data_IF_364666565954
#
_entry.id   IF_364666565954
#
_cell.length_a   1.000
_cell.length_b   1.000
_cell.length_c   1.000
_cell.angle_alpha   90.00
_cell.angle_beta   90.00
_cell.angle_gamma   90.00
#
_symmetry.space_group_name_H-M   'P 1'
#
loop_
_entity.id
_entity.type
_entity.pdbx_description
1 polymer ?
#
# COMPACT_ATOMS: atom_id res chain seq x y z
N UNK A 1 1.53 -24.45 2.59
CA UNK A 1 2.35 -25.22 2.50
C UNK A 1 3.70 -24.13 1.54
N UNK A 2 5.16 -24.68 1.58
CA UNK A 2 5.58 -24.22 0.87
C UNK A 2 5.90 -25.09 -0.85
N UNK A 3 6.15 -24.56 -1.88
CA UNK A 3 5.40 -25.05 -3.11
C UNK A 3 6.66 -24.99 -4.05
N UNK A 4 7.51 -23.76 -3.70
CA UNK A 4 9.02 -23.71 -4.74
C UNK A 4 9.46 -22.43 -4.20
N UNK A 5 10.58 -21.89 -5.02
CA UNK A 5 11.01 -20.78 -5.59
C UNK A 5 10.88 -20.19 -7.35
N UNK A 6 10.22 -19.21 -7.01
CA UNK A 6 10.39 -18.23 -8.14
C UNK A 6 11.76 -17.60 -8.17
N UNK A 7 12.17 -17.34 -9.48
CA UNK A 7 13.57 -16.42 -9.30
C UNK A 7 14.43 -15.76 -8.03
N UNK A 8 14.12 -16.68 -7.32
CA UNK A 8 15.15 -16.87 -6.03
C UNK A 8 13.97 -16.63 -5.08
N UNK A 9 12.93 -16.33 -5.49
CA UNK A 9 11.91 -15.84 -4.31
C UNK A 9 10.55 -17.26 -3.87
N UNK A 10 10.34 -17.56 -2.90
CA UNK A 10 9.32 -18.35 -2.25
C UNK A 10 8.48 -18.50 -2.22
N UNK A 11 7.87 -19.13 -2.95
CA UNK A 11 6.45 -19.20 -3.06
C UNK A 11 6.11 -20.24 -2.39
N UNK A 12 4.82 -19.41 -1.52
CA UNK A 12 3.94 -19.96 -0.44
C UNK A 12 2.65 -20.47 -0.78
N UNK A 13 1.90 -21.34 -1.12
CA UNK A 13 0.42 -21.77 -1.10
C UNK A 13 -0.07 -22.11 0.47
N UNK A 14 -1.31 -20.98 0.37
CA UNK A 14 -2.24 -21.51 1.40
C UNK A 14 -2.77 -22.82 1.38
N UNK A 15 -3.57 -23.27 2.31
CA UNK A 15 -4.15 -24.87 2.50
C UNK A 15 -5.52 -24.39 1.87
N UNK A 16 -6.09 -23.12 2.10
CA UNK A 16 -7.33 -22.66 1.85
C UNK A 16 -7.35 -22.56 -0.13
N UNK A 17 -6.03 -22.33 -0.27
CA UNK A 17 -6.18 -22.32 -1.83
C UNK A 17 -6.49 -23.32 -2.42
N UNK A 18 -5.90 -24.10 -1.41
CA UNK A 18 -6.11 -25.77 -2.32
C UNK A 18 -7.51 -26.22 -2.42
N UNK A 19 -8.05 -25.84 -1.22
CA UNK A 19 -9.64 -26.02 -1.30
C UNK A 19 -10.33 -25.29 -2.22
N UNK A 20 -9.88 -24.31 -2.24
CA UNK A 20 -10.24 -23.48 -3.71
C UNK A 20 -10.01 -24.64 -4.63
N UNK A 21 -9.11 -24.29 -5.04
CA UNK A 21 -8.66 -25.05 -6.58
C UNK A 21 -9.93 -26.21 -6.60
N UNK A 22 -9.74 -27.46 -5.90
CA UNK A 22 -10.65 -28.33 -5.86
C UNK A 22 -11.96 -28.37 -6.06
N UNK A 23 -12.45 -27.00 -4.96
CA UNK A 23 -13.90 -26.28 -5.12
C UNK A 23 -14.47 -26.27 -6.98
N UNK A 24 -13.35 -25.40 -7.30
CA UNK A 24 -13.37 -24.64 -9.17
C UNK A 24 -13.56 -26.23 -10.17
N UNK A 25 -12.60 -27.13 -9.61
CA UNK A 25 -12.33 -28.30 -10.67
C UNK A 25 -13.25 -29.42 -10.40
N UNK A 26 -14.20 -29.25 -9.31
CA UNK A 26 -15.49 -30.01 -9.43
C UNK A 26 -17.00 -29.40 -10.34
N UNK A 27 -16.83 -27.49 -10.12
CA UNK A 27 -17.17 -26.93 -11.30
C UNK A 27 -17.01 -26.68 -12.37
N UNK A 28 -15.96 -27.11 -13.02
CA UNK A 28 -15.22 -28.06 -14.13
C UNK A 28 -14.62 -26.58 -14.68
N UNK A 29 -14.36 -25.33 -13.70
CA UNK A 29 -14.12 -24.05 -13.85
C UNK A 29 -12.28 -23.85 -13.55
N UNK A 30 -11.60 -24.83 -13.72
CA UNK A 30 -10.12 -24.92 -13.16
C UNK A 30 -9.13 -23.94 -13.98
N UNK A 31 -9.13 -24.17 -15.29
CA UNK A 31 -8.53 -23.79 -16.18
C UNK A 31 -8.51 -22.43 -16.38
N UNK A 32 -9.92 -21.52 -15.75
CA UNK A 32 -10.15 -20.27 -16.47
C UNK A 32 -9.71 -19.65 -14.17
N UNK A 33 -9.94 -20.48 -13.69
CA UNK A 33 -8.82 -20.49 -12.25
C UNK A 33 -7.19 -20.17 -12.14
N UNK A 34 -6.73 -21.33 -12.94
CA UNK A 34 -5.49 -21.62 -12.90
C UNK A 34 -4.74 -19.81 -13.95
N UNK A 35 -5.46 -19.80 -14.57
CA UNK A 35 -5.14 -18.69 -15.44
C UNK A 35 -4.86 -17.52 -15.28
N UNK A 36 -6.34 -16.60 -14.07
CA UNK A 36 -6.38 -15.90 -12.97
C UNK A 36 -5.21 -15.92 -12.27
N UNK A 37 -5.33 -17.33 -11.44
CA UNK A 37 -3.84 -16.96 -10.55
C UNK A 37 -2.49 -16.91 -11.55
N UNK A 38 -2.18 -17.78 -12.25
CA UNK A 38 -0.99 -17.50 -12.95
C UNK A 38 -0.73 -15.62 -13.34
N UNK A 39 -2.06 -15.08 -13.59
CA UNK A 39 -1.75 -13.24 -14.27
C UNK A 39 -1.94 -12.85 -12.89
N UNK A 40 -2.14 -12.77 -11.74
CA UNK A 40 -2.09 -12.35 -10.15
C UNK A 40 -0.45 -12.48 -10.00
N UNK A 41 0.05 -13.86 -9.98
CA UNK A 41 1.16 -14.42 -9.77
C UNK A 41 2.23 -13.44 -10.79
N UNK A 42 2.28 -13.01 -12.06
CA UNK A 42 3.04 -12.23 -12.63
C UNK A 42 3.27 -10.59 -12.16
N UNK A 43 1.94 -10.45 -12.34
CA UNK A 43 1.43 -9.22 -11.38
C UNK A 43 2.42 -8.98 -10.19
N UNK A 44 2.28 -9.58 -9.21
CA UNK A 44 3.09 -9.43 -7.79
C UNK A 44 4.44 -9.89 -8.20
N UNK A 45 4.87 -10.57 -9.00
CA UNK A 45 6.98 -11.00 -9.07
C UNK A 45 7.09 -9.65 -10.14
N UNK A 46 6.02 -9.13 -10.87
CA UNK A 46 6.60 -7.26 -11.47
C UNK A 46 6.82 -6.48 -10.29
N UNK A 47 6.12 -6.59 -9.17
CA UNK A 47 6.50 -5.88 -7.92
C UNK A 47 7.82 -6.53 -7.37
N UNK A 48 8.06 -7.59 -7.06
CA UNK A 48 9.31 -7.83 -6.15
C UNK A 48 10.60 -7.58 -7.02
N UNK A 49 10.30 -7.91 -8.90
CA UNK A 49 11.44 -7.78 -9.62
C UNK A 49 11.76 -6.05 -9.92
N UNK A 50 10.55 -5.26 -9.12
CA UNK A 50 10.62 -3.37 -9.05
C UNK A 50 11.50 -3.42 -7.82
N UNK A 51 10.72 -3.88 -6.74
CA UNK A 51 11.57 -3.72 -5.09
C UNK A 51 13.41 -3.97 -5.53
N UNK A 52 13.76 -5.59 -6.32
CA UNK A 52 14.79 -6.09 -6.08
C UNK A 52 15.92 -4.82 -7.35
N UNK A 53 15.59 -4.07 -7.87
CA UNK A 53 15.97 -3.36 -8.89
C UNK A 53 16.53 -1.87 -7.76
N UNK A 54 15.98 -1.87 -6.57
CA UNK A 54 16.37 -0.56 -5.76
C UNK A 54 16.83 -1.45 -4.72
N UNK A 55 17.28 -2.69 -4.38
CA UNK A 55 18.15 -3.71 -3.37
C UNK A 55 17.41 -3.59 -2.08
N UNK A 56 15.96 -4.06 -2.11
CA UNK A 56 14.78 -4.13 -1.11
C UNK A 56 14.87 -5.77 -1.21
N UNK A 57 14.50 -6.31 -0.39
CA UNK A 57 14.65 -7.82 -0.07
C UNK A 57 13.28 -8.36 -0.64
N UNK A 58 13.09 -8.68 -1.35
CA UNK A 58 12.01 -9.57 -1.22
C UNK A 58 11.56 -10.74 -0.49
N UNK A 59 11.02 -11.41 0.36
CA UNK A 59 10.86 -12.35 0.99
C UNK A 59 9.69 -13.58 0.74
N UNK A 60 9.06 -12.88 -0.12
CA UNK A 60 8.03 -14.49 -0.64
C UNK A 60 6.81 -14.01 -1.22
N UNK A 61 5.98 -14.80 -1.77
CA UNK A 61 4.68 -14.72 -2.46
C UNK A 61 3.81 -15.40 -1.72
N UNK A 62 2.66 -15.22 -0.93
CA UNK A 62 1.66 -15.86 -0.25
C UNK A 62 0.63 -16.08 -1.59
N UNK A 63 -0.35 -17.35 -1.69
CA UNK A 63 -1.11 -17.06 -3.01
C UNK A 63 -2.21 -17.70 -1.88
N UNK A 64 -3.23 -17.04 -1.38
CA UNK A 64 -4.18 -16.50 -0.75
C UNK A 64 -5.62 -17.23 -2.02
N UNK A 65 -6.62 -17.32 -1.79
CA UNK A 65 -8.26 -17.52 -1.78
C UNK A 65 -8.32 -16.56 -2.81
N UNK A 66 -7.92 -15.12 -2.14
CA UNK A 66 -8.77 -13.53 -2.70
C UNK A 66 -7.62 -13.06 -3.63
N UNK A 67 -6.08 -13.73 -3.69
CA UNK A 67 -5.46 -13.44 -4.24
C UNK A 67 -4.02 -13.39 -3.77
N UNK A 68 -3.12 -12.63 -4.73
CA UNK A 68 -1.49 -12.82 -4.28
C UNK A 68 -0.92 -11.93 -2.75
N UNK A 69 -0.41 -12.41 -2.10
CA UNK A 69 0.24 -11.61 -0.94
C UNK A 69 2.04 -11.69 -1.35
N UNK A 70 2.33 -10.41 -1.78
CA UNK A 70 3.69 -10.18 -2.00
C UNK A 70 4.51 -9.38 -0.11
N UNK A 71 5.17 -10.68 0.20
CA UNK A 71 5.88 -9.91 1.34
C UNK A 71 7.26 -9.47 0.94
N UNK A 72 7.13 -7.90 0.82
CA UNK A 72 8.03 -6.72 0.50
C UNK A 72 8.90 -6.57 1.73
N UNK A 73 9.79 -6.64 1.86
CA UNK A 73 10.34 -6.03 3.18
C UNK A 73 10.40 -4.43 3.33
N UNK A 74 9.40 -4.06 4.95
CA UNK A 74 9.06 -2.73 4.53
C UNK A 74 10.11 -1.73 4.18
N UNK A 75 10.98 -1.38 3.53
CA UNK A 75 11.83 -0.50 3.18
C UNK A 75 11.42 0.46 2.24
N UNK A 76 10.17 -0.06 1.41
CA UNK A 76 9.75 0.31 0.40
C UNK A 76 9.13 1.85 0.44
N UNK A 77 8.40 1.52 2.03
CA UNK A 77 7.33 2.51 2.04
C UNK A 77 7.43 4.03 2.65
N UNK A 78 9.33 3.73 2.75
CA UNK A 78 9.79 4.90 3.66
C UNK A 78 10.68 5.86 2.34
N UNK A 79 10.30 5.20 0.83
CA UNK A 79 10.89 6.33 -0.14
C UNK A 79 9.68 6.72 -1.30
N UNK A 80 8.68 7.42 -1.42
CA UNK A 80 7.71 7.97 -1.75
C UNK A 80 7.92 7.78 -3.57
N UNK A 81 8.85 7.64 -3.88
CA UNK A 81 9.35 8.01 -5.88
C UNK A 81 9.52 6.40 -6.05
N UNK A 82 10.13 5.30 -4.90
CA UNK A 82 10.39 4.27 -4.95
C UNK A 82 8.98 3.58 -4.98
N UNK A 83 8.13 3.92 -3.75
CA UNK A 83 6.84 3.21 -3.90
C UNK A 83 6.29 3.39 -5.03
N UNK A 84 5.96 4.32 -5.64
CA UNK A 84 5.43 4.62 -6.82
C UNK A 84 5.53 3.54 -8.12
N UNK A 85 6.98 3.85 -8.20
CA UNK A 85 7.60 2.96 -9.44
C UNK A 85 7.27 1.15 -8.83
N UNK A 86 7.38 1.02 -7.50
CA UNK A 86 7.30 -0.29 -7.34
C UNK A 86 5.55 -0.74 -7.73
N UNK A 87 4.74 0.31 -6.64
CA UNK A 87 3.59 -0.02 -7.43
C UNK A 87 2.88 -0.10 -8.80
N UNK A 88 3.25 0.63 -9.42
CA UNK A 88 2.91 0.73 -10.64
C UNK A 88 3.38 -0.57 -11.58
N UNK A 89 4.50 -1.49 -11.25
CA UNK A 89 4.96 -2.36 -11.86
C UNK A 89 4.38 -3.63 -12.35
N UNK A 90 3.21 -3.27 -11.17
CA UNK A 90 2.09 -5.06 -11.17
C UNK A 90 0.88 -4.39 -12.29
N UNK A 91 0.34 -3.22 -12.67
CA UNK A 91 -0.43 -2.98 -13.31
C UNK A 91 0.23 -2.77 -14.69
N UNK A 92 1.51 -2.13 -15.06
CA UNK A 92 2.34 -2.18 -16.22
C UNK A 92 2.55 -3.73 -16.84
N UNK A 93 2.82 -4.51 -15.65
CA UNK A 93 2.70 -5.47 -16.37
C UNK A 93 1.91 -6.35 -16.72
N UNK A 94 0.62 -6.24 -16.19
CA UNK A 94 -0.92 -6.49 -16.67
C UNK A 94 -1.11 -6.00 -17.99
N UNK A 95 -1.22 -4.49 -18.29
CA UNK A 95 -0.77 -3.84 -19.59
C UNK A 95 -0.25 -4.23 -20.89
N UNK A 96 0.71 -4.94 -20.28
CA UNK A 96 1.84 -4.90 -21.11
C UNK A 96 1.28 -6.74 -21.98
N UNK A 97 1.02 -7.56 -20.56
CA UNK A 97 0.17 -8.94 -21.10
C UNK A 97 -1.29 -8.08 -22.43
N UNK A 98 -1.74 -7.72 -21.78
CA UNK A 98 -3.12 -7.43 -22.72
C UNK A 98 -2.45 -6.86 -23.67
N UNK A 99 -1.27 -5.70 -24.06
CA UNK A 99 -1.27 -5.68 -25.58
C UNK A 99 -0.10 -7.15 -26.24
N UNK A 100 0.33 -7.82 -25.50
CA UNK A 100 0.62 -9.23 -26.20
C UNK A 100 -0.63 -9.84 -26.97
N UNK A 101 -1.31 -10.10 -25.72
CA UNK A 101 -2.55 -10.59 -26.37
C UNK A 101 -3.50 -10.22 -27.18
N UNK A 102 -3.49 -8.49 -27.42
CA UNK A 102 -4.06 -8.19 -28.60
C UNK A 102 -3.30 -8.28 -30.22
N UNK A 103 -1.80 -8.41 -29.74
CA UNK A 103 -0.95 -8.30 -30.91
C UNK A 103 -0.98 -9.89 -31.64
N UNK A 104 -1.21 -10.80 -30.54
CA UNK A 104 -1.28 -12.10 -31.18
C UNK A 104 -2.46 -12.80 -31.19
N UNK A 105 -3.77 -11.48 -31.13
CA UNK A 105 -4.91 -11.86 -31.20
C UNK A 105 -5.48 -12.85 -32.46
N UNK A 106 -4.57 -12.82 -33.63
CA UNK A 106 -5.53 -14.07 -34.58
C UNK A 106 -5.02 -15.56 -34.02
N UNK A 107 -4.34 -15.43 -33.40
CA UNK A 107 -3.88 -16.90 -32.35
C UNK A 107 -4.75 -17.15 -31.91
N UNK A 108 -4.65 -16.21 -30.86
CA UNK A 108 -5.24 -16.28 -29.26
C UNK A 108 -6.82 -16.44 -29.31
N UNK A 109 -7.15 -15.86 -30.46
CA UNK A 109 -9.25 -16.01 -30.92
C UNK A 109 -9.35 -17.51 -30.88
N UNK A 110 -7.92 -18.22 -31.39
CA UNK A 110 -8.43 -20.00 -31.50
C UNK A 110 -8.75 -20.46 -29.94
N UNK A 111 -7.86 -19.76 -29.24
CA UNK A 111 -7.86 -20.41 -27.90
C UNK A 111 -8.76 -20.37 -26.73
N UNK A 112 -9.54 -21.57 -26.38
CA UNK A 112 -10.75 -21.05 -25.51
C UNK A 112 -10.58 -19.76 -24.29
N UNK A 113 -9.63 -19.58 -23.84
CA UNK A 113 -9.12 -18.67 -22.56
C UNK A 113 -9.07 -17.33 -22.78
N UNK A 114 -8.24 -17.06 -24.58
CA UNK A 114 -7.46 -15.66 -24.91
C UNK A 114 -8.36 -14.90 -24.73
N UNK A 115 -9.69 -15.02 -24.57
CA UNK A 115 -11.08 -13.58 -24.39
C UNK A 115 -10.22 -13.42 -23.51
N UNK A 116 -9.92 -14.48 -22.44
CA UNK A 116 -10.47 -13.97 -21.00
C UNK A 116 -8.95 -13.57 -20.51
N UNK A 117 -7.53 -14.42 -21.26
CA UNK A 117 -6.78 -13.64 -20.61
C UNK A 117 -6.50 -11.84 -21.36
N UNK A 118 -7.04 -11.66 -22.38
CA UNK A 118 -7.13 -9.98 -22.45
C UNK A 118 -7.74 -9.33 -21.59
N UNK A 119 -9.17 -9.78 -21.08
CA UNK A 119 -9.94 -8.88 -19.90
C UNK A 119 -9.97 -9.11 -18.65
N UNK A 120 -8.70 -10.32 -18.21
CA UNK A 120 -8.59 -10.40 -17.29
C UNK A 120 -7.56 -9.75 -16.84
N UNK A 121 -6.06 -9.61 -17.86
CA UNK A 121 -5.09 -8.09 -17.85
C UNK A 121 -5.72 -7.06 -17.63
N UNK A 122 -6.77 -6.91 -18.41
CA UNK A 122 -6.86 -5.36 -18.80
C UNK A 122 -7.79 -5.03 -17.05
N UNK A 123 -8.60 -5.61 -16.65
CA UNK A 123 -9.38 -6.02 -15.46
C UNK A 123 -8.13 -5.46 -13.89
N UNK A 124 -7.78 -6.49 -14.16
CA UNK A 124 -6.42 -6.61 -12.85
C UNK A 124 -5.72 -5.11 -12.84
N UNK A 125 -5.24 -4.73 -13.93
CA UNK A 125 -4.28 -3.83 -14.41
C UNK A 125 -5.12 -2.34 -13.75
N UNK A 126 -6.84 -2.30 -14.74
CA UNK A 126 -7.24 -0.75 -14.23
C UNK A 126 -7.82 -1.07 -12.67
N UNK A 127 -8.23 -2.27 -12.45
CA UNK A 127 -8.65 -2.13 -10.97
C UNK A 127 -7.85 -2.09 -9.93
N UNK A 128 -6.87 -2.45 -10.22
CA UNK A 128 -5.19 -2.21 -8.95
C UNK A 128 -4.78 -0.86 -9.54
N UNK A 129 -5.14 0.61 -10.52
CA UNK A 129 -4.31 1.56 -10.34
C UNK A 129 -6.11 2.17 -10.34
N UNK A 130 -7.22 1.62 -9.35
CA UNK A 130 -7.92 2.22 -8.69
C UNK A 130 -7.57 3.11 -7.12
N UNK A 131 -7.66 4.92 -6.94
CA UNK A 131 -7.31 5.24 -6.40
C UNK A 131 -7.68 5.03 -4.70
N UNK A 132 -7.60 3.45 -3.78
CA UNK A 132 -7.94 3.03 -2.98
C UNK A 132 -7.13 2.43 -2.35
N UNK A 133 -6.62 1.96 -1.10
CA UNK A 133 -5.59 0.88 -0.58
C UNK A 133 -6.64 0.03 -0.20
N UNK A 134 -6.35 -1.49 -0.05
CA UNK A 134 -4.93 -1.91 -0.26
C UNK A 134 -4.24 -1.77 -1.32
N UNK A 135 -4.99 -1.26 -2.52
CA UNK A 135 -4.60 -1.55 -4.03
C UNK A 135 -3.57 -0.41 -4.37
N UNK A 136 -2.75 -0.87 -5.45
CA UNK A 136 -1.28 -0.25 -6.42
C UNK A 136 -1.55 1.72 -6.11
N UNK A 137 -2.91 1.41 -7.15
CA UNK A 137 -3.50 3.31 -7.28
C UNK A 137 -3.48 3.53 -5.93
N UNK A 138 -4.32 3.51 -4.61
CA UNK A 138 -3.78 3.98 -3.33
C UNK A 138 -2.67 3.96 -3.12
N UNK A 139 -2.01 2.99 -3.09
CA UNK A 139 0.07 3.33 -2.73
C UNK A 139 1.00 4.10 -3.70
N UNK A 140 0.44 4.30 -4.64
CA UNK A 140 0.75 5.76 -5.71
C UNK A 140 -0.14 6.95 -5.08
N UNK A 141 -1.47 7.07 -4.71
CA UNK A 141 -1.84 8.25 -4.04
C UNK A 141 -1.07 8.77 -2.90
N UNK A 142 -1.01 7.62 -2.06
CA UNK A 142 -1.02 8.17 -0.90
C UNK A 142 1.12 8.35 -0.77
N UNK A 143 2.00 7.83 -1.52
CA UNK A 143 2.83 7.98 -1.73
C UNK A 143 3.45 9.32 -2.59
N UNK A 144 2.25 9.61 -3.45
CA UNK A 144 2.33 10.95 -3.87
C UNK A 144 2.37 12.13 -3.24
N UNK A 145 0.97 12.16 -2.64
CA UNK A 145 0.35 12.70 -0.99
C UNK A 145 1.39 12.95 -0.06
N UNK A 146 1.95 12.05 -0.09
CA UNK A 146 3.13 11.88 1.18
C UNK A 146 4.26 12.90 1.42
N UNK A 147 4.41 13.65 0.29
CA UNK A 147 6.01 14.23 -0.49
C UNK A 147 5.23 15.51 -0.03
N UNK A 148 3.72 16.21 0.07
CA UNK A 148 3.17 17.31 0.34
C UNK A 148 2.61 17.36 1.40
N UNK A 149 1.71 16.39 2.24
CA UNK A 149 1.40 16.71 3.72
C UNK A 149 1.35 15.86 4.38
N UNK A 150 2.69 15.06 4.21
CA UNK A 150 3.31 13.92 5.03
C UNK A 150 2.73 12.70 5.25
N UNK A 151 3.47 11.55 5.79
CA UNK A 151 3.25 10.40 5.53
C UNK A 151 1.66 9.87 6.26
N UNK A 152 1.59 10.27 7.35
CA UNK A 152 0.51 10.36 8.25
C UNK A 152 -1.03 10.91 7.79
N UNK A 153 -0.79 12.17 7.44
CA UNK A 153 -2.10 12.60 6.65
C UNK A 153 -2.30 12.39 4.98
N UNK A 154 -1.07 12.04 4.45
CA UNK A 154 -1.46 10.79 3.51
C UNK A 154 -2.21 9.89 3.32
N UNK A 155 -1.62 9.12 4.61
CA UNK A 155 -2.16 7.65 4.21
C UNK A 155 -3.48 7.39 4.73
N UNK A 156 -4.10 8.20 5.89
CA UNK A 156 -4.96 8.67 6.77
C UNK A 156 -6.30 9.13 6.03
N UNK A 157 -5.94 9.95 4.69
CA UNK A 157 -6.78 10.48 3.75
C UNK A 157 -6.75 9.10 3.17
N UNK A 158 -6.01 8.35 2.42
CA UNK A 158 -6.54 7.41 1.19
C UNK A 158 -7.10 6.41 1.81
N UNK A 159 -6.72 6.02 3.30
CA UNK A 159 -7.78 5.27 4.18
C UNK A 159 -8.85 5.41 3.83
N UNK A 160 -9.52 6.52 4.49
CA UNK A 160 -10.87 7.69 4.39
C UNK A 160 -11.24 7.10 3.14
N UNK A 161 -10.58 7.62 1.96
CA UNK A 161 -11.33 7.42 0.57
C UNK A 161 -11.52 6.11 0.47
N UNK A 162 -10.62 5.35 0.45
CA UNK A 162 -11.10 3.72 0.30
C UNK A 162 -12.09 2.90 1.10
N UNK A 163 -12.19 3.08 2.32
CA UNK A 163 -13.67 2.87 2.65
C UNK A 163 -15.01 4.06 2.15
N UNK A 164 -14.74 5.20 2.10
CA UNK A 164 -15.97 5.32 1.13
C UNK A 164 -16.26 4.97 -0.42
N UNK A 165 -15.27 4.40 -0.76
CA UNK A 165 -15.05 4.15 -2.42
C UNK A 165 -15.89 2.36 -2.04
N UNK A 166 -15.64 1.94 -0.82
CA UNK A 166 -15.60 0.29 -0.55
C UNK A 166 -17.22 0.55 0.02
N UNK A 167 -17.93 1.32 0.55
CA UNK A 167 -19.47 1.41 1.01
C UNK A 167 -20.23 1.93 -0.35
N UNK A 168 -19.52 3.12 -0.98
CA UNK A 168 -20.35 3.23 -2.62
C UNK A 168 -20.34 2.65 -3.04
N UNK A 169 -19.32 1.05 -3.52
CA UNK A 169 -19.65 0.37 -4.37
C UNK A 169 -20.37 -0.92 -3.54
N UNK A 170 -20.77 -0.90 -2.33
CA UNK A 170 -21.43 -2.23 -1.37
C UNK A 170 -22.89 -1.67 -2.12
N UNK A 171 -23.68 -0.04 -2.05
CA UNK A 171 -24.39 0.50 -2.05
C UNK A 171 -25.09 -0.13 -3.43
N UNK A 172 -23.96 1.04 -4.50
CA UNK A 172 -24.34 0.61 -5.91
C UNK A 172 -24.71 -1.48 -6.23
N UNK A 173 -23.97 -2.32 -5.33
CA UNK A 173 -24.24 -3.31 -5.36
C UNK A 173 -25.74 -3.69 -4.85
N UNK A 174 -25.92 -3.34 -3.73
CA UNK A 174 -27.40 -3.85 -3.20
C UNK A 174 -28.25 -2.61 -3.95
N UNK A 175 -28.06 -1.76 -4.94
CA UNK A 175 -29.21 -1.45 -5.50
C UNK A 175 -29.30 -1.93 -7.11
N UNK A 176 -27.70 -2.59 -7.45
CA UNK A 176 -28.36 -3.31 -8.73
C UNK A 176 -28.64 -4.43 -7.96
N UNK A 177 -28.89 -5.16 -6.81
CA UNK A 177 -29.62 -6.28 -7.28
C UNK A 177 -31.09 -6.49 -6.88
N UNK A 178 -31.18 -5.04 -5.96
CA UNK A 178 -32.70 -4.61 -6.07
C UNK A 178 -33.22 -4.48 -7.76
N UNK A 179 -32.83 -4.22 -8.48
CA UNK A 179 -33.45 -3.77 -10.12
C UNK A 179 -33.17 -4.68 -10.44
N UNK A 180 -32.53 -6.04 -10.39
CA UNK A 180 -32.28 -7.50 -11.03
C UNK A 180 -31.50 -7.10 -11.70
N UNK A 181 -30.33 -5.72 -12.23
CA UNK A 181 -29.46 -5.62 -13.17
C UNK A 181 -27.81 -6.01 -12.16
N UNK A 182 -27.96 -6.33 -10.98
CA UNK A 182 -26.54 -6.48 -10.17
C UNK A 182 -26.49 -8.11 -9.56
N UNK A 183 -25.11 -7.70 -10.23
CA UNK A 183 -24.43 -9.42 -9.17
C UNK A 183 -24.11 -9.64 -7.80
N UNK A 184 -24.08 -10.58 -7.37
CA UNK A 184 -23.64 -10.75 -5.92
C UNK A 184 -22.14 -10.46 -6.26
N UNK A 185 -21.49 -10.89 -7.14
CA UNK A 185 -19.39 -10.81 -7.21
C UNK A 185 -19.59 -9.25 -6.44
N UNK A 186 -20.23 -8.29 -7.06
CA UNK A 186 -19.84 -6.54 -6.68
C UNK A 186 -20.28 -6.63 -5.13
N UNK A 187 -20.95 -7.05 -4.63
CA UNK A 187 -21.18 -6.94 -3.29
C UNK A 187 -20.07 -7.56 -2.39
N UNK A 188 -19.38 -8.83 -2.16
CA UNK A 188 -18.46 -9.63 -2.50
C UNK A 188 -17.39 -8.85 -2.44
N UNK A 189 -17.26 -8.20 -3.57
CA UNK A 189 -16.01 -7.49 -3.91
C UNK A 189 -16.62 -5.82 -2.76
N UNK A 190 -16.66 -5.59 -2.50
CA UNK A 190 -17.40 -4.48 -1.58
C UNK A 190 -16.89 -4.56 -0.09
N UNK A 191 -17.55 -5.79 0.01
CA UNK A 191 -16.85 -6.42 1.39
C UNK A 191 -15.51 -7.06 1.78
N UNK A 192 -15.14 -7.53 0.62
CA UNK A 192 -13.97 -8.04 0.47
C UNK A 192 -12.99 -6.48 0.88
N UNK A 193 -13.16 -5.26 -0.28
CA UNK A 193 -12.20 -4.35 0.33
C UNK A 193 -12.55 -3.76 1.33
N UNK A 194 -13.29 -3.41 1.90
CA UNK A 194 -13.77 -3.07 3.40
C UNK A 194 -13.19 -3.55 3.94
N UNK A 195 -12.91 -4.95 4.21
CA UNK A 195 -12.46 -5.80 4.72
C UNK A 195 -10.47 -5.31 5.19
N UNK A 196 -9.95 -5.40 3.76
CA UNK A 196 -8.68 -4.89 3.70
C UNK A 196 -8.43 -3.51 3.63
N UNK A 197 -8.96 -2.77 3.66
CA UNK A 197 -9.05 -1.60 4.32
C UNK A 197 -8.87 -1.44 5.80
N UNK A 198 -9.84 -1.96 6.43
CA UNK A 198 -9.39 -2.27 8.15
C UNK A 198 -8.11 -2.79 8.32
N UNK A 199 -7.89 -3.55 7.86
CA UNK A 199 -6.31 -4.65 7.95
C UNK A 199 -5.32 -3.46 7.41
N UNK A 200 -5.21 -2.98 6.63
CA UNK A 200 -4.43 -1.81 6.96
C UNK A 200 -4.43 -0.55 7.47
N UNK A 201 -5.55 -0.07 8.38
CA UNK A 201 -5.81 0.80 8.83
C UNK A 201 -5.14 0.22 10.43
N UNK A 202 -5.49 -1.09 10.71
CA UNK A 202 -4.79 -1.75 11.59
C UNK A 202 -2.97 -1.56 11.66
N UNK A 203 -2.67 -1.79 10.53
CA UNK A 203 -1.09 -1.65 10.08
C UNK A 203 -0.45 -0.09 10.35
N UNK A 204 -1.51 0.75 9.84
CA UNK A 204 -1.14 1.75 9.58
C UNK A 204 0.06 2.80 10.69
N UNK A 205 -0.58 2.41 12.18
CA UNK A 205 0.07 2.78 13.09
C UNK A 205 1.61 2.10 13.66
N UNK A 206 1.93 0.97 12.98
CA UNK A 206 3.02 0.29 12.92
C UNK A 206 4.16 1.06 11.99
N UNK A 207 3.53 1.11 10.91
CA UNK A 207 3.75 1.85 9.57
C UNK A 207 4.27 2.87 9.76
N UNK A 208 3.84 4.19 10.59
CA UNK A 208 4.10 4.97 10.81
C UNK A 208 5.08 5.14 12.12
N UNK A 209 5.65 4.32 12.77
CA UNK A 209 6.03 3.92 13.73
C UNK A 209 7.57 3.61 13.40
N UNK A 210 7.57 3.03 12.26
CA UNK A 210 8.71 2.42 11.39
C UNK A 210 9.00 3.15 10.85
N UNK A 211 8.50 4.41 10.19
CA UNK A 211 9.03 5.58 9.34
C UNK A 211 9.54 6.80 10.37
N UNK A 212 9.21 6.57 11.34
CA UNK A 212 9.84 7.72 12.18
C UNK A 212 11.17 6.79 12.72
N UNK A 213 10.74 6.07 13.01
CA UNK A 213 12.40 5.14 13.34
C UNK A 213 13.77 5.65 12.71
N UNK A 214 13.06 5.07 11.31
CA UNK A 214 14.27 4.64 10.17
C UNK A 214 14.57 5.97 9.95
N UNK A 215 14.03 7.45 9.86
CA UNK A 215 14.43 8.73 9.10
C UNK A 215 16.08 9.00 9.75
N UNK A 216 16.17 8.79 11.09
CA UNK A 216 17.58 9.19 11.88
C UNK A 216 18.90 8.49 10.72
N UNK A 217 18.18 7.28 10.61
CA UNK A 217 19.31 6.95 9.16
C UNK A 217 19.19 7.27 7.93
N UNK A 218 18.69 7.98 7.73
CA UNK A 218 18.68 8.68 6.52
C UNK A 218 19.98 9.73 6.44
N UNK A 219 19.84 10.58 7.07
CA UNK A 219 20.55 11.94 7.14
C UNK A 219 22.65 10.95 7.62
N UNK A 220 22.62 9.73 8.21
CA UNK A 220 23.92 9.31 8.51
C UNK A 220 24.52 8.42 6.94
N UNK A 221 23.23 8.44 6.31
CA UNK A 221 23.48 7.09 4.60
C UNK A 221 23.61 8.55 3.78
N UNK A 222 22.94 9.31 3.82
CA UNK A 222 23.40 10.54 2.58
C UNK A 222 24.11 11.61 3.35
N UNK A 223 24.25 11.35 3.71
CA UNK A 223 25.61 12.81 5.09
C UNK A 223 24.83 14.72 4.75
N UNK A 224 23.41 14.83 4.13
CA UNK A 224 22.55 15.85 4.09
C UNK A 224 21.28 15.36 3.42
N UNK A 225 20.66 16.45 4.18
CA UNK A 225 19.15 16.39 4.19
C UNK A 225 18.79 18.06 3.95
N UNK A 226 17.75 18.47 3.36
CA UNK A 226 17.14 19.87 3.27
C UNK A 226 16.30 19.90 4.79
N UNK A 227 16.65 20.31 5.24
CA UNK A 227 16.20 21.21 6.65
C UNK A 227 14.60 21.70 6.48
N UNK A 228 13.63 21.32 7.21
CA UNK A 228 12.12 21.64 7.33
C UNK A 228 11.67 22.27 9.11
N UNK A 229 11.44 23.47 8.90
CA UNK A 229 11.43 24.29 10.14
C UNK A 229 9.77 24.19 10.76
N UNK A 230 9.06 24.05 11.69
CA UNK A 230 7.79 24.12 12.25
C UNK A 230 8.03 24.96 13.24
N UNK A 231 6.85 25.09 13.61
CA UNK A 231 6.55 26.33 14.66
C UNK A 231 5.51 25.57 15.32
N UNK A 232 6.02 25.53 16.99
CA UNK A 232 4.26 25.68 17.47
C UNK A 232 4.41 25.81 19.26
N UNK A 233 3.34 25.48 19.67
CA UNK A 233 2.97 26.19 21.03
C UNK A 233 3.65 25.09 21.89
N UNK A 234 3.71 25.42 23.18
CA UNK A 234 3.81 24.68 24.53
C UNK A 234 2.24 23.62 24.89
N UNK A 235 1.60 24.07 24.46
CA UNK A 235 0.55 23.06 24.20
C UNK A 235 -0.08 22.29 23.46
N UNK A 236 0.65 22.24 21.64
CA UNK A 236 0.54 21.19 20.96
C UNK A 236 1.33 19.62 21.60
N UNK A 237 0.63 19.05 20.99
CA UNK A 237 0.71 17.23 21.67
C UNK A 237 2.04 16.61 20.66
N UNK A 238 3.00 16.00 21.11
CA UNK A 238 3.89 15.26 20.58
C UNK A 238 3.27 14.39 19.12
N UNK A 239 2.10 13.85 19.25
CA UNK A 239 1.39 13.78 17.97
C UNK A 239 1.38 14.04 16.71
N UNK A 240 0.51 15.43 17.16
CA UNK A 240 0.07 16.42 16.22
C UNK A 240 1.58 16.89 15.79
N UNK A 241 2.40 17.12 16.25
CA UNK A 241 4.08 17.78 15.67
C UNK A 241 4.28 16.49 14.54
N UNK A 242 4.73 15.66 15.22
CA UNK A 242 4.94 14.30 13.93
C UNK A 242 4.18 13.95 12.74
N UNK A 243 3.20 14.46 13.33
CA UNK A 243 2.15 14.34 12.23
C UNK A 243 2.13 15.14 11.05
N UNK A 244 3.07 16.03 11.09
CA UNK A 244 3.30 17.02 9.91
C UNK A 244 4.74 16.20 9.00
N UNK A 245 5.65 15.46 9.73
CA UNK A 245 6.98 15.24 9.22
C UNK A 245 6.68 14.89 7.61
N UNK A 246 7.63 15.15 6.95
CA UNK A 246 7.59 14.75 5.24
C UNK A 246 8.83 14.08 5.24
N UNK A 247 8.35 13.28 4.14
CA UNK A 247 9.85 12.45 3.28
C UNK A 247 10.61 13.09 2.91
N UNK A 248 12.00 12.64 3.30
CA UNK A 248 13.09 13.25 2.57
C UNK A 248 13.46 14.63 3.12
N UNK A 249 13.20 15.20 3.95
CA UNK A 249 13.08 16.34 5.06
C UNK A 249 13.96 15.80 6.30
N UNK A 250 14.61 16.84 6.96
CA UNK A 250 15.18 16.43 8.98
C UNK A 250 14.16 17.99 9.44
N UNK A 251 13.52 17.28 10.50
CA UNK A 251 12.84 18.37 11.27
C UNK A 251 13.22 18.87 12.23
N UNK A 252 13.17 20.52 12.02
CA UNK A 252 12.89 21.19 13.23
C UNK A 252 12.40 21.90 14.13
N UNK A 253 11.49 21.75 14.84
CA UNK A 253 10.18 22.50 15.63
C UNK A 253 11.17 23.46 16.63
N UNK A 254 10.56 24.45 16.39
CA UNK A 254 11.10 25.66 17.29
C UNK A 254 9.73 25.82 18.24
N UNK A 255 9.58 25.83 19.47
CA UNK A 255 8.59 25.97 20.35
C UNK A 255 8.63 27.62 20.82
N UNK A 256 7.46 28.21 21.00
CA UNK A 256 7.22 29.84 21.09
C UNK A 256 6.14 29.51 21.98
N UNK A 257 6.81 30.31 23.30
CA UNK A 257 5.70 31.31 23.85
C UNK A 257 4.89 32.06 23.88
N UNK A 258 3.73 32.45 24.70
CA UNK A 258 2.71 33.71 24.21
C UNK A 258 3.17 34.83 24.39
N UNK A 259 3.46 35.56 23.24
CA UNK A 259 4.33 37.02 23.32
C UNK A 259 5.99 36.62 22.49
N UNK A 260 6.24 35.52 21.61
CA UNK A 260 7.12 35.45 21.28
C UNK A 260 8.70 35.51 21.44
N UNK A 261 8.67 35.53 23.30
CA UNK A 261 10.24 35.93 23.79
C UNK A 261 10.83 34.63 23.81
N UNK A 262 10.27 33.08 23.71
CA UNK A 262 11.23 31.97 24.32
C UNK A 262 11.38 31.50 22.71
N UNK A 263 12.13 30.83 22.35
CA UNK A 263 12.50 29.87 20.98
C UNK A 263 13.26 28.92 21.00
N UNK A 264 12.86 27.54 21.96
CA UNK A 264 13.30 26.26 22.08
C UNK A 264 13.39 25.69 20.79
N UNK A 265 14.36 25.23 20.43
CA UNK A 265 14.69 24.44 19.15
C UNK A 265 14.91 23.13 19.56
N UNK A 266 13.68 22.20 18.79
CA UNK A 266 13.78 20.67 19.12
C UNK A 266 13.70 20.10 17.84
N UNK A 267 14.96 18.87 18.19
CA UNK A 267 15.03 18.56 16.85
C UNK A 267 14.52 17.27 16.49
N UNK A 268 14.48 16.89 15.25
CA UNK A 268 13.28 15.51 14.73
C UNK A 268 13.96 14.14 16.12
N UNK A 269 14.68 13.98 16.44
CA UNK A 269 15.46 12.61 17.41
C UNK A 269 14.70 13.19 18.68
N UNK A 270 14.99 14.20 19.37
CA UNK A 270 14.24 14.49 20.55
C UNK A 270 12.81 14.51 20.41
N UNK A 271 12.15 14.38 19.49
CA UNK A 271 10.57 14.51 19.56
C UNK A 271 10.15 12.93 19.42
N UNK A 272 10.96 12.61 18.29
CA UNK A 272 10.38 11.17 18.22
C UNK A 272 10.85 9.90 19.48
N UNK A 273 12.21 10.51 20.00
CA UNK A 273 11.99 9.80 21.45
C UNK A 273 11.21 9.84 22.48
N UNK A 274 10.96 10.99 22.66
CA UNK A 274 9.86 11.40 23.68
C UNK A 274 8.53 10.80 23.43
N UNK A 275 8.10 11.05 22.18
CA UNK A 275 6.94 10.58 21.62
C UNK A 275 6.94 8.83 22.08
N UNK A 276 8.22 8.06 21.86
CA UNK A 276 8.09 6.58 22.39
C UNK A 276 7.73 6.43 23.95
N UNK A 277 9.31 7.15 24.38
CA UNK A 277 8.52 7.36 26.21
C UNK A 277 7.49 7.98 26.89
N UNK A 278 6.95 8.79 25.94
CA UNK A 278 5.65 9.64 26.67
C UNK A 278 4.23 9.69 26.10
N UNK A 279 4.11 8.78 25.18
CA UNK A 279 3.33 8.89 24.19
C UNK A 279 2.63 10.08 23.32
N UNK A 280 1.75 9.59 22.39
CA UNK A 280 1.27 10.85 21.68
C UNK A 280 0.54 12.16 22.15
N UNK A 281 -0.18 11.73 23.50
CA UNK A 281 -0.94 12.85 23.82
C UNK A 281 0.22 14.01 24.84
N UNK A 282 1.60 13.85 25.25
CA UNK A 282 2.36 14.56 25.60
C UNK A 282 2.63 15.50 25.31
N UNK A 283 2.36 17.30 25.91
CA UNK A 283 2.70 18.08 25.24
C UNK A 283 4.04 18.52 24.97
N UNK A 284 4.27 19.24 23.93
CA UNK A 284 5.66 19.45 23.83
C UNK A 284 6.26 20.91 24.82
N UNK A 285 5.76 21.07 25.45
CA UNK A 285 6.15 22.45 26.02
C UNK A 285 6.62 21.77 27.40
N UNK A 286 6.35 20.17 27.98
CA UNK A 286 6.91 19.70 28.93
C UNK A 286 8.58 19.74 28.58
N UNK A 287 9.26 18.96 27.34
CA UNK A 287 10.10 18.42 26.99
C UNK A 287 10.88 19.99 27.04
N UNK A 288 10.48 21.11 27.14
CA UNK A 288 11.58 22.39 27.87
C UNK A 288 11.98 22.44 29.27
N UNK A 289 11.29 21.47 30.36
CA UNK A 289 11.73 20.94 31.66
C UNK A 289 12.38 19.76 32.33
N UNK A 290 13.21 19.07 31.56
CA UNK A 290 13.50 18.37 31.29
C UNK A 290 14.97 18.28 30.86
#
# INVERSE_FOLDING_TARGET
MRCGKVLGIKLLINDYFILLLIGYALLGVLDQTLILFLLVLIHETAHLLAAKKFGIRAREIELFPFGGVARIDGMLELSPRREIMVALAGPCSNFLLCLTGLYFWPWLSQWSLGVLFIEANLMLGVFNLWPALPLDGGRVLRSFLARRIGFYQATHLVLKMSKWWAVVMGIWGLLGLYLGLGNLHTLFMAVFLYGAVLQEEGNFIYLFLRYLLRKGEELQAKGVLPLKQYITTKGVTLGEVVQQFTPGHYHMVLVVEKGGKELISLSEHQIVEALLKHGKSYPVGKLMSS
#
